data_IF_645185316770
#
_entry.id   IF_645185316770
#
_cell.length_a   1.000
_cell.length_b   1.000
_cell.length_c   1.000
_cell.angle_alpha   90.00
_cell.angle_beta   90.00
_cell.angle_gamma   90.00
#
_symmetry.space_group_name_H-M   'P 1'
#
loop_
_entity.id
_entity.type
_entity.pdbx_description
1 polymer ?
#
# COMPACT_ATOMS: atom_id res chain seq x y z
N UNK A 1 -42.97 28.76 -1.29
CA UNK A 1 -41.72 26.82 -1.22
C UNK A 1 -40.19 27.97 -1.34
N UNK A 2 -39.62 27.72 -0.11
CA UNK A 2 -38.31 28.39 -0.22
C UNK A 2 -37.21 26.79 0.02
N UNK A 3 -36.04 26.53 -1.02
CA UNK A 3 -35.28 25.66 -0.87
C UNK A 3 -34.49 26.30 0.04
N UNK A 4 -34.04 25.16 1.32
CA UNK A 4 -32.85 25.16 2.07
C UNK A 4 -31.42 25.18 1.32
N UNK A 5 -30.92 26.17 0.93
CA UNK A 5 -29.55 26.01 0.74
C UNK A 5 -28.73 25.40 1.22
N UNK A 6 -28.23 24.14 0.93
CA UNK A 6 -27.10 23.88 2.08
C UNK A 6 -25.89 24.89 2.28
N UNK A 7 -25.53 24.94 3.45
CA UNK A 7 -24.22 25.79 3.80
C UNK A 7 -23.03 25.38 2.68
N UNK A 8 -22.09 26.50 1.72
CA UNK A 8 -20.78 25.83 1.26
C UNK A 8 -20.62 24.86 1.96
N UNK A 9 -19.27 23.72 1.23
CA UNK A 9 -19.07 23.02 2.15
C UNK A 9 -17.59 23.62 1.78
N UNK A 10 -16.94 23.26 3.55
CA UNK A 10 -15.50 24.00 3.59
C UNK A 10 -14.67 23.57 2.53
N UNK A 11 -13.89 24.36 1.99
CA UNK A 11 -12.72 24.10 1.35
C UNK A 11 -11.60 23.23 1.65
N UNK A 12 -11.68 22.07 1.14
CA UNK A 12 -10.28 20.98 1.14
C UNK A 12 -9.92 21.20 0.24
N UNK A 13 -8.37 21.33 0.81
CA UNK A 13 -7.51 21.52 1.91
C UNK A 13 -7.91 22.72 2.38
N UNK A 14 -8.30 22.72 3.68
CA UNK A 14 -7.66 24.13 4.19
C UNK A 14 -6.36 23.91 4.12
N UNK A 15 -5.74 25.47 4.42
CA UNK A 15 -4.61 25.91 4.55
C UNK A 15 -3.76 25.53 5.91
N UNK A 16 -4.54 24.56 6.71
CA UNK A 16 -4.38 23.82 8.09
C UNK A 16 -3.79 22.62 7.63
N UNK A 17 -4.44 21.68 6.57
CA UNK A 17 -4.24 20.64 6.38
C UNK A 17 -2.75 20.46 5.67
N UNK A 18 -2.46 21.46 5.13
CA UNK A 18 -0.22 21.44 4.26
C UNK A 18 0.25 21.28 5.72
N UNK A 19 -0.16 22.29 6.39
CA UNK A 19 0.62 22.73 7.84
C UNK A 19 0.58 21.13 8.66
N UNK A 20 -0.90 20.12 8.72
CA UNK A 20 -1.05 19.26 9.52
C UNK A 20 -0.17 18.07 8.90
N UNK A 21 -0.29 17.82 7.96
CA UNK A 21 0.04 17.46 6.83
C UNK A 21 1.92 16.95 7.00
N UNK A 22 2.70 18.22 7.09
CA UNK A 22 3.92 18.71 7.21
C UNK A 22 4.15 18.34 8.54
N UNK A 23 3.24 18.72 9.87
CA UNK A 23 3.46 18.09 11.27
C UNK A 23 3.83 16.63 11.27
N UNK A 24 2.44 16.00 10.69
CA UNK A 24 2.86 14.68 11.05
C UNK A 24 3.60 13.79 10.21
N UNK A 25 3.91 14.26 9.01
CA UNK A 25 5.13 13.83 8.74
C UNK A 25 6.36 13.46 9.39
N UNK A 26 7.14 14.95 10.31
CA UNK A 26 8.23 15.08 10.82
C UNK A 26 7.32 14.39 12.38
N UNK A 27 6.39 14.38 12.81
CA UNK A 27 6.09 13.29 14.03
C UNK A 27 6.51 11.60 14.02
N UNK A 28 6.24 11.19 12.44
CA UNK A 28 6.16 9.83 11.98
C UNK A 28 7.62 9.81 11.92
N UNK A 29 8.50 10.77 11.26
CA UNK A 29 10.52 10.63 10.97
C UNK A 29 10.74 10.86 12.21
N UNK A 30 10.35 11.37 13.21
CA UNK A 30 11.10 11.41 14.64
C UNK A 30 11.77 10.21 14.92
N UNK A 31 11.04 8.97 14.94
CA UNK A 31 11.98 7.68 14.85
C UNK A 31 11.64 6.61 14.34
N UNK A 32 12.55 6.63 13.19
CA UNK A 32 12.33 4.94 12.43
C UNK A 32 12.01 4.06 13.35
N UNK A 33 11.59 3.39 13.03
CA UNK A 33 11.61 2.02 13.46
C UNK A 33 12.90 1.19 13.29
N UNK A 34 13.39 0.71 13.81
CA UNK A 34 14.93 -0.85 13.47
C UNK A 34 14.48 -1.19 12.41
N UNK A 35 15.58 -1.67 11.92
CA UNK A 35 15.39 -2.51 10.75
C UNK A 35 14.53 -3.79 10.81
N UNK A 36 13.60 -3.92 10.36
CA UNK A 36 12.82 -5.34 10.51
C UNK A 36 13.80 -6.51 10.58
N UNK A 37 13.91 -7.02 11.32
CA UNK A 37 14.63 -8.29 11.15
C UNK A 37 13.74 -9.22 10.04
N UNK A 38 14.67 -10.32 9.01
CA UNK A 38 14.10 -10.92 8.00
C UNK A 38 13.51 -11.79 8.63
N UNK A 39 11.77 -11.69 8.46
CA UNK A 39 10.69 -12.34 9.29
C UNK A 39 11.26 -14.03 8.17
N UNK A 40 12.48 -14.47 8.24
CA UNK A 40 12.71 -15.66 7.85
C UNK A 40 12.03 -16.95 8.39
N UNK A 41 11.23 -17.39 8.68
CA UNK A 41 10.47 -18.23 9.51
C UNK A 41 10.83 -19.52 9.56
N UNK A 42 12.32 -20.25 10.07
CA UNK A 42 12.90 -21.17 9.74
C UNK A 42 12.26 -22.29 9.93
N UNK A 43 11.20 -22.10 10.70
CA UNK A 43 10.12 -23.23 11.09
C UNK A 43 8.71 -23.00 9.92
N UNK A 44 8.32 -22.12 9.75
CA UNK A 44 7.64 -21.92 8.36
C UNK A 44 8.36 -22.52 7.12
N UNK A 45 9.29 -22.31 6.78
CA UNK A 45 10.69 -22.62 5.72
C UNK A 45 10.95 -24.04 5.87
N UNK A 46 11.07 -24.83 6.61
CA UNK A 46 11.27 -26.11 7.28
C UNK A 46 9.57 -26.91 7.27
N UNK A 47 8.79 -26.76 7.05
CA UNK A 47 7.55 -27.69 6.97
C UNK A 47 6.85 -27.08 5.79
N UNK A 48 7.17 -25.60 5.11
CA UNK A 48 7.36 -25.55 3.84
C UNK A 48 7.81 -26.95 2.73
N UNK A 49 9.30 -26.18 2.86
CA UNK A 49 10.63 -27.91 2.51
C UNK A 49 9.71 -28.68 2.52
N UNK A 50 9.57 -29.48 3.83
CA UNK A 50 8.66 -30.84 3.86
C UNK A 50 7.08 -31.19 3.02
N UNK A 51 6.90 -30.46 3.16
CA UNK A 51 5.51 -30.30 2.09
C UNK A 51 5.11 -29.75 0.52
N UNK A 52 6.73 -29.18 0.59
CA UNK A 52 6.70 -28.28 -1.19
C UNK A 52 7.15 -29.52 -1.87
N UNK A 53 6.61 -29.84 -2.57
CA UNK A 53 7.33 -30.71 -3.76
C UNK A 53 8.53 -29.80 -4.61
N UNK A 54 9.64 -31.02 -4.46
CA UNK A 54 10.99 -30.23 -4.89
C UNK A 54 10.33 -29.44 -6.27
N UNK A 55 11.41 -28.81 -6.56
CA UNK A 55 11.70 -28.40 -7.96
C UNK A 55 11.77 -29.41 -8.73
N UNK A 56 10.96 -29.58 -9.82
CA UNK A 56 10.96 -31.08 -10.98
C UNK A 56 11.49 -30.19 -12.08
N UNK A 57 11.96 -30.76 -13.14
CA UNK A 57 12.03 -30.60 -14.45
C UNK A 57 11.51 -29.61 -15.23
N UNK A 58 10.44 -29.82 -15.09
CA UNK A 58 9.03 -29.31 -15.30
C UNK A 58 8.65 -27.86 -15.18
N UNK A 59 9.73 -27.89 -14.13
CA UNK A 59 9.26 -26.37 -13.57
C UNK A 59 10.32 -25.63 -13.99
N UNK A 60 11.34 -25.57 -14.55
CA UNK A 60 12.67 -25.60 -14.87
C UNK A 60 12.14 -23.61 -16.15
N UNK A 61 11.20 -24.48 -17.10
CA UNK A 61 10.60 -23.94 -18.06
C UNK A 61 8.99 -23.37 -17.82
N UNK A 62 8.67 -22.49 -16.52
CA UNK A 62 7.50 -22.46 -16.19
C UNK A 62 7.31 -21.14 -17.20
N UNK A 63 6.01 -21.04 -17.72
CA UNK A 63 5.33 -19.25 -18.60
C UNK A 63 5.67 -18.41 -17.37
N UNK A 64 6.16 -17.32 -18.24
CA UNK A 64 6.00 -16.28 -17.08
C UNK A 64 4.58 -15.63 -17.08
N UNK A 65 4.08 -15.08 -16.17
CA UNK A 65 2.69 -14.65 -15.78
C UNK A 65 2.90 -13.25 -16.76
N UNK A 66 1.69 -13.45 -17.95
CA UNK A 66 1.41 -11.83 -18.45
C UNK A 66 1.72 -11.32 -17.35
N UNK A 67 2.64 -9.82 -17.98
CA UNK A 67 1.92 -8.25 -17.48
C UNK A 67 0.32 -8.35 -17.54
N UNK A 68 -0.34 -7.86 -16.48
CA UNK A 68 -1.68 -7.20 -16.22
C UNK A 68 -1.55 -5.94 -16.30
N UNK A 69 -1.76 -5.14 -17.78
CA UNK A 69 -1.75 -3.52 -18.15
C UNK A 69 -3.24 -3.03 -17.39
N UNK A 70 -2.36 -2.25 -16.24
CA UNK A 70 -3.37 -1.52 -15.07
C UNK A 70 -3.60 -0.05 -15.86
N UNK A 71 -5.20 0.12 -16.04
CA UNK A 71 -5.03 1.61 -16.12
C UNK A 71 -5.28 2.31 -14.89
N UNK A 72 -4.62 3.18 -14.41
CA UNK A 72 -4.72 4.01 -13.09
C UNK A 72 -5.69 5.37 -13.82
N UNK A 73 -7.15 5.57 -13.57
CA UNK A 73 -7.72 6.68 -13.70
C UNK A 73 -7.10 7.46 -12.70
N UNK A 74 -6.66 8.82 -12.78
CA UNK A 74 -6.98 9.98 -11.56
C UNK A 74 -8.24 10.59 -11.93
N UNK A 75 -9.32 10.27 -10.57
CA UNK A 75 -10.47 11.16 -10.32
C UNK A 75 -10.08 12.80 -10.21
N UNK A 76 -10.81 13.13 -11.32
CA UNK A 76 -10.64 14.69 -11.62
C UNK A 76 -11.67 15.26 -10.22
N UNK A 77 -11.25 15.77 -9.73
CA UNK A 77 -12.25 16.56 -7.86
C UNK A 77 -12.81 17.83 -8.13
N UNK A 78 -13.81 17.95 -8.93
CA UNK A 78 -14.92 19.29 -9.55
C UNK A 78 -15.06 19.95 -7.90
#
# INVERSE_FOLDING_TARGET
MYAARYPPRRDFPPGRLARALTRTLAEIAERLLPERRHRTCPHVIKRKMSNWPLKRAQHRNWPPPQPATVTITQRDTT
#
